data_IF_360718028214
#
_entry.id   IF_360718028214
#
_cell.length_a   1.000
_cell.length_b   1.000
_cell.length_c   1.000
_cell.angle_alpha   90.00
_cell.angle_beta   90.00
_cell.angle_gamma   90.00
#
_symmetry.space_group_name_H-M   'P 1'
#
loop_
_entity.id
_entity.type
_entity.pdbx_description
1 polymer ?
#
# COMPACT_ATOMS: atom_id res chain seq x y z
N UNK A 1 8.46 -39.21 45.91
CA UNK A 1 7.77 -40.85 45.99
C UNK A 1 6.92 -40.92 45.45
N UNK A 2 6.21 -41.47 43.89
CA UNK A 2 4.83 -42.30 43.95
C UNK A 2 3.80 -41.63 43.26
N UNK A 3 3.16 -41.26 42.62
CA UNK A 3 3.05 -42.27 41.34
C UNK A 3 2.51 -41.44 40.24
N UNK A 4 2.95 -42.14 38.74
CA UNK A 4 2.65 -42.49 37.39
C UNK A 4 1.02 -42.72 37.65
N UNK A 5 0.44 -41.83 36.36
CA UNK A 5 -0.50 -42.64 35.14
C UNK A 5 -0.86 -41.81 33.90
N UNK A 6 -1.26 -41.85 32.86
CA UNK A 6 -1.22 -42.97 32.23
C UNK A 6 -1.57 -42.91 30.78
N UNK A 7 -0.98 -42.82 29.77
CA UNK A 7 -1.53 -42.82 28.42
C UNK A 7 -2.94 -43.29 28.08
N UNK A 8 -3.93 -42.59 27.55
CA UNK A 8 -4.53 -43.27 27.02
C UNK A 8 -4.97 -42.46 25.14
N UNK A 9 -3.94 -43.76 24.27
CA UNK A 9 -4.43 -43.35 23.07
C UNK A 9 -5.56 -44.27 22.39
N UNK A 10 -6.27 -44.21 21.34
CA UNK A 10 -7.54 -44.81 20.57
C UNK A 10 -8.65 -43.83 20.77
N UNK A 11 -9.76 -43.37 19.41
CA UNK A 11 -9.25 -44.41 18.30
C UNK A 11 -10.16 -43.93 17.05
N UNK A 12 -9.37 -44.52 15.85
CA UNK A 12 -9.94 -44.20 14.95
C UNK A 12 -11.26 -44.75 14.32
N UNK A 13 -12.24 -43.80 13.81
CA UNK A 13 -13.75 -44.17 13.19
C UNK A 13 -13.45 -43.19 11.66
N UNK A 14 -14.00 -44.26 10.70
CA UNK A 14 -13.99 -43.75 9.62
C UNK A 14 -15.33 -43.73 9.10
N UNK A 15 -15.44 -43.32 7.29
CA UNK A 15 -16.73 -43.05 6.96
C UNK A 15 -17.53 -42.04 7.63
N UNK A 16 -17.91 -41.13 6.27
CA UNK A 16 -18.50 -41.81 4.80
C UNK A 16 -18.92 -40.56 4.07
N UNK A 17 -18.56 -40.41 2.59
CA UNK A 17 -18.78 -39.73 1.56
C UNK A 17 -20.09 -40.00 1.34
N UNK A 18 -20.82 -39.49 0.77
CA UNK A 18 -20.93 -39.38 -0.36
C UNK A 18 -21.32 -38.63 -1.69
N UNK A 19 -20.65 -39.39 -2.72
CA UNK A 19 -20.64 -38.81 -4.48
C UNK A 19 -21.98 -38.21 -4.96
N UNK A 20 -22.09 -37.55 -5.69
CA UNK A 20 -22.35 -36.83 -7.21
C UNK A 20 -24.20 -37.44 -7.24
N UNK A 21 -24.96 -36.56 -7.55
CA UNK A 21 -25.97 -36.39 -8.51
C UNK A 21 -25.80 -35.50 -9.64
N UNK A 22 -25.86 -35.83 -10.96
CA UNK A 22 -25.91 -34.66 -12.19
C UNK A 22 -27.68 -34.31 -12.16
N UNK A 23 -27.85 -32.96 -12.38
CA UNK A 23 -29.08 -32.95 -14.07
C UNK A 23 -28.63 -31.78 -14.34
N UNK A 24 -28.81 -31.89 -15.53
CA UNK A 24 -29.24 -30.55 -16.67
C UNK A 24 -29.04 -29.09 -16.45
N UNK A 25 -28.92 -28.50 -17.25
CA UNK A 25 -29.19 -28.65 -18.61
C UNK A 25 -29.60 -27.38 -19.71
N UNK A 26 -29.59 -26.50 -19.58
CA UNK A 26 -30.21 -25.09 -20.74
C UNK A 26 -28.98 -24.23 -21.30
N UNK A 27 -28.79 -24.72 -22.50
CA UNK A 27 -28.13 -23.39 -23.74
C UNK A 27 -29.15 -22.39 -23.56
N UNK A 28 -28.67 -21.05 -23.73
CA UNK A 28 -29.26 -20.19 -24.16
C UNK A 28 -28.71 -19.03 -25.00
N UNK A 29 -28.61 -19.10 -26.43
CA UNK A 29 -28.63 -18.29 -27.28
C UNK A 29 -27.17 -17.09 -26.89
N UNK A 30 -26.12 -17.01 -28.20
CA UNK A 30 -25.50 -15.81 -28.60
C UNK A 30 -26.31 -15.59 -29.46
N UNK A 31 -26.26 -14.15 -29.77
CA UNK A 31 -26.17 -13.00 -31.04
C UNK A 31 -25.19 -12.33 -31.56
N UNK A 32 -24.04 -12.98 -32.36
CA UNK A 32 -23.36 -12.00 -33.34
C UNK A 32 -24.39 -11.25 -34.18
N UNK A 33 -24.61 -10.00 -34.50
CA UNK A 33 -23.88 -9.00 -35.32
C UNK A 33 -24.19 -7.82 -35.30
N UNK A 34 -23.39 -6.98 -35.79
CA UNK A 34 -23.35 -5.88 -36.33
C UNK A 34 -24.25 -4.63 -36.46
N UNK A 35 -23.01 -3.64 -35.69
CA UNK A 35 -23.30 -2.27 -36.68
C UNK A 35 -23.88 -0.97 -36.33
N UNK A 36 -23.30 -0.43 -34.97
CA UNK A 36 -23.74 1.07 -35.45
C UNK A 36 -23.34 2.16 -34.12
N UNK A 37 -22.45 2.84 -34.34
CA UNK A 37 -22.09 4.11 -33.32
C UNK A 37 -21.86 4.27 -32.04
N UNK A 38 -21.29 4.11 -31.41
CA UNK A 38 -20.81 5.65 -30.77
C UNK A 38 -19.34 5.52 -30.05
N UNK A 39 -18.34 5.89 -30.63
CA UNK A 39 -16.77 6.68 -31.11
C UNK A 39 -16.97 8.05 -29.64
N UNK A 40 -16.34 6.94 -28.84
CA UNK A 40 -15.81 7.69 -27.39
C UNK A 40 -14.81 7.36 -26.83
N UNK A 41 -13.83 7.14 -27.43
CA UNK A 41 -12.39 7.06 -27.02
C UNK A 41 -11.91 7.89 -26.46
N UNK A 42 -12.03 8.48 -25.09
CA UNK A 42 -11.26 9.58 -24.24
C UNK A 42 -11.34 9.30 -22.81
N UNK A 43 -11.29 8.04 -22.29
CA UNK A 43 -11.33 7.25 -20.87
C UNK A 43 -10.07 6.21 -20.70
N UNK A 44 -8.89 6.54 -21.85
CA UNK A 44 -7.71 5.40 -21.89
C UNK A 44 -6.63 6.18 -21.27
N UNK A 45 -6.46 7.95 -21.68
CA UNK A 45 -4.94 8.16 -21.30
C UNK A 45 -4.53 9.23 -20.39
N UNK A 46 -5.53 9.36 -19.29
CA UNK A 46 -5.46 10.41 -18.17
C UNK A 46 -5.10 9.61 -16.77
N UNK A 47 -5.30 8.64 -16.94
CA UNK A 47 -5.22 7.49 -15.76
C UNK A 47 -3.73 7.39 -15.28
N UNK A 48 -2.57 6.99 -16.39
CA UNK A 48 -1.17 6.74 -16.43
C UNK A 48 -0.31 7.31 -16.06
N UNK A 49 -0.19 8.81 -16.43
CA UNK A 49 0.32 9.75 -16.37
C UNK A 49 0.61 10.77 -14.96
N UNK A 50 0.31 10.41 -14.26
CA UNK A 50 0.41 11.00 -12.66
C UNK A 50 1.32 9.95 -11.92
N UNK A 51 1.36 8.57 -11.92
CA UNK A 51 2.26 7.51 -11.35
C UNK A 51 3.77 8.19 -11.72
N UNK A 52 3.68 8.43 -13.25
CA UNK A 52 5.70 8.52 -13.67
C UNK A 52 5.90 10.00 -13.18
N UNK A 53 5.12 10.80 -12.81
CA UNK A 53 5.59 12.45 -12.23
C UNK A 53 5.96 12.18 -10.83
N UNK A 54 5.48 11.07 -10.44
CA UNK A 54 5.64 10.62 -8.65
C UNK A 54 6.76 10.08 -8.51
N UNK A 55 7.33 9.16 -9.48
CA UNK A 55 8.07 8.47 -9.34
C UNK A 55 9.65 9.62 -8.64
N UNK A 56 9.88 10.00 -9.62
CA UNK A 56 11.46 11.27 -9.35
C UNK A 56 11.53 12.13 -7.76
N UNK A 57 9.96 12.44 -7.55
CA UNK A 57 9.42 13.13 -6.18
C UNK A 57 9.95 12.35 -4.83
N UNK A 58 9.10 11.20 -5.26
CA UNK A 58 9.18 9.45 -4.23
C UNK A 58 10.32 9.09 -4.08
N UNK A 59 11.84 9.25 -4.90
CA UNK A 59 12.93 8.58 -4.86
C UNK A 59 13.30 10.12 -4.29
N UNK A 60 13.37 11.62 -4.57
CA UNK A 60 14.08 12.55 -3.68
C UNK A 60 13.81 12.71 -2.48
N UNK A 61 12.96 12.75 -1.91
CA UNK A 61 12.11 12.34 -0.67
C UNK A 61 12.90 11.30 0.16
N UNK A 62 12.45 10.03 -0.20
CA UNK A 62 13.65 8.93 0.44
C UNK A 62 15.24 9.14 0.05
N UNK A 63 15.77 9.58 -1.11
CA UNK A 63 17.57 9.93 -0.92
C UNK A 63 18.19 10.67 0.06
N UNK A 64 16.86 11.58 0.62
CA UNK A 64 16.97 12.12 1.66
C UNK A 64 17.21 11.22 3.26
N UNK A 65 16.53 10.13 2.49
CA UNK A 65 16.86 9.15 4.22
C UNK A 65 15.26 8.96 4.93
N UNK A 66 14.37 9.87 4.61
CA UNK A 66 13.27 10.47 5.50
C UNK A 66 12.30 9.20 5.65
N UNK A 67 12.37 7.91 5.18
CA UNK A 67 11.39 6.92 4.93
C UNK A 67 12.12 5.94 5.65
N UNK A 68 13.68 5.87 5.74
CA UNK A 68 14.42 4.91 6.98
C UNK A 68 15.15 5.56 8.16
N UNK A 69 15.22 6.73 7.98
CA UNK A 69 14.57 7.33 9.42
C UNK A 69 14.26 6.56 10.72
N UNK A 70 12.86 6.57 10.36
CA UNK A 70 12.20 5.68 11.40
C UNK A 70 12.43 3.88 11.66
N UNK A 71 12.82 3.50 12.89
CA UNK A 71 13.08 2.13 12.72
C UNK A 71 12.04 1.13 12.44
N UNK A 72 10.88 1.53 13.07
CA UNK A 72 9.52 0.73 12.71
C UNK A 72 9.25 1.00 11.31
N UNK A 73 9.64 1.89 10.78
CA UNK A 73 9.05 2.32 9.18
C UNK A 73 9.88 1.11 7.74
N UNK A 74 10.99 0.97 8.75
CA UNK A 74 12.04 0.34 7.96
C UNK A 74 11.63 -1.25 8.65
N UNK A 75 11.56 -1.64 9.70
CA UNK A 75 11.53 -2.66 9.61
C UNK A 75 9.74 -3.10 8.92
N UNK A 76 9.37 -2.29 8.75
CA UNK A 76 8.02 -2.84 7.87
C UNK A 76 8.60 -3.16 6.54
N UNK A 77 9.16 -2.58 6.02
CA UNK A 77 9.19 -2.31 4.39
C UNK A 77 9.96 -3.66 4.31
N UNK A 78 11.33 -3.89 5.79
CA UNK A 78 12.13 -5.11 5.39
C UNK A 78 10.68 -6.65 5.72
N UNK A 79 9.53 -6.41 6.68
CA UNK A 79 8.79 -7.35 6.35
C UNK A 79 8.30 -8.36 5.34
N UNK A 80 8.26 -7.00 4.14
CA UNK A 80 7.77 -6.93 2.89
C UNK A 80 9.19 -7.58 2.22
N UNK A 81 9.69 -6.78 2.58
CA UNK A 81 11.30 -7.49 1.06
C UNK A 81 11.99 -8.27 0.91
N UNK A 82 11.99 -8.67 2.42
CA UNK A 82 13.08 -10.11 2.31
C UNK A 82 12.44 -11.10 2.19
N UNK A 83 11.16 -11.45 1.77
CA UNK A 83 10.85 -13.08 0.82
C UNK A 83 11.29 -12.32 -0.05
N UNK A 84 11.62 -11.63 -0.77
CA UNK A 84 11.35 -10.83 -2.18
C UNK A 84 13.38 -10.60 -2.71
N UNK A 85 14.22 -10.83 -1.61
CA UNK A 85 15.28 -10.88 -1.70
C UNK A 85 16.08 -12.53 -1.71
N UNK A 86 15.30 -13.42 -2.60
CA UNK A 86 15.78 -14.44 -2.41
C UNK A 86 17.30 -14.86 -2.69
N UNK A 87 17.13 -14.35 -4.24
CA UNK A 87 17.91 -14.68 -5.36
C UNK A 87 19.74 -14.14 -4.54
N UNK A 88 18.95 -12.82 -3.68
CA UNK A 88 20.62 -11.70 -3.33
C UNK A 88 20.90 -12.47 -2.43
N UNK A 89 20.23 -12.79 -1.70
CA UNK A 89 20.56 -13.33 -0.41
C UNK A 89 20.88 -14.86 -0.26
N UNK A 90 20.91 -15.57 -1.62
CA UNK A 90 21.10 -17.06 -1.58
C UNK A 90 19.98 -17.49 -0.64
N UNK A 91 18.98 -17.53 -0.34
CA UNK A 91 18.38 -18.28 0.83
C UNK A 91 18.06 -19.39 -0.13
N UNK A 92 17.90 -20.84 0.97
CA UNK A 92 17.10 -22.16 0.63
C UNK A 92 15.68 -21.86 0.35
N UNK A 93 15.39 -23.20 -0.53
CA UNK A 93 13.52 -23.19 -0.24
C UNK A 93 12.91 -23.19 0.61
N UNK A 94 13.41 -23.58 2.03
CA UNK A 94 13.17 -23.61 3.03
C UNK A 94 13.12 -22.90 3.83
N UNK A 95 14.12 -21.90 3.60
CA UNK A 95 14.08 -20.37 4.02
C UNK A 95 13.17 -19.79 3.57
N UNK A 96 12.84 -19.37 2.01
CA UNK A 96 11.98 -18.89 1.71
C UNK A 96 10.86 -19.08 1.93
N UNK A 97 9.91 -20.66 1.72
CA UNK A 97 8.98 -20.69 2.18
C UNK A 97 8.86 -20.49 3.70
N UNK A 98 9.39 -20.52 4.83
CA UNK A 98 9.08 -20.00 6.04
C UNK A 98 9.09 -18.39 6.21
N UNK A 99 9.68 -17.66 5.29
CA UNK A 99 9.49 -16.10 5.40
C UNK A 99 8.39 -15.87 4.52
N UNK A 100 7.64 -16.32 3.61
CA UNK A 100 6.38 -16.71 3.00
C UNK A 100 5.47 -16.64 3.94
N UNK A 101 5.41 -17.41 4.69
CA UNK A 101 4.61 -17.91 5.83
C UNK A 101 4.50 -16.79 6.68
N UNK A 102 5.74 -16.38 7.04
CA UNK A 102 5.86 -14.88 8.41
C UNK A 102 4.79 -14.48 7.38
N UNK A 103 5.55 -13.41 6.37
CA UNK A 103 4.53 -12.64 6.05
C UNK A 103 3.10 -13.04 5.83
N UNK A 104 2.91 -13.92 5.11
CA UNK A 104 1.05 -14.21 4.93
C UNK A 104 0.42 -14.50 6.49
N UNK A 105 1.23 -15.17 7.65
CA UNK A 105 0.62 -15.00 8.64
C UNK A 105 0.08 -13.44 9.35
N UNK A 106 1.32 -12.80 9.62
CA UNK A 106 1.03 -10.91 9.72
C UNK A 106 -0.25 -10.72 8.31
N UNK A 107 -0.54 -10.53 7.35
CA UNK A 107 -1.28 -10.24 6.39
C UNK A 107 -2.55 -10.87 6.98
N UNK A 108 -2.84 -11.77 7.04
CA UNK A 108 -3.95 -12.35 7.68
C UNK A 108 -4.55 -11.58 8.99
N UNK A 109 -3.53 -11.76 9.82
CA UNK A 109 -3.16 -10.70 11.21
C UNK A 109 -4.05 -9.79 10.80
N UNK A 110 -3.31 -9.01 10.26
CA UNK A 110 -3.39 -7.22 9.72
C UNK A 110 -5.18 -6.98 9.60
N UNK A 111 -5.42 -7.81 8.12
CA UNK A 111 -7.30 -8.37 7.73
C UNK A 111 -7.61 -8.73 9.10
N UNK A 112 -7.85 -9.41 9.80
CA UNK A 112 -8.77 -9.48 10.55
C UNK A 112 -9.03 -8.36 11.73
N UNK A 113 -7.39 -7.70 12.19
CA UNK A 113 -7.72 -6.69 13.12
C UNK A 113 -8.62 -5.73 12.13
N UNK A 114 -8.38 -5.29 11.09
CA UNK A 114 -8.96 -4.37 10.23
C UNK A 114 -10.96 -4.39 10.06
N UNK A 115 -10.66 -5.51 9.89
CA UNK A 115 -12.00 -5.75 10.30
C UNK A 115 -12.97 -5.57 11.74
N UNK A 116 -12.13 -6.01 13.12
CA UNK A 116 -12.51 -5.61 13.89
C UNK A 116 -12.86 -4.23 14.31
N UNK A 117 -11.89 -3.27 13.82
CA UNK A 117 -11.53 -2.13 14.05
C UNK A 117 -12.53 -1.13 13.37
N UNK A 118 -12.58 -1.76 12.03
CA UNK A 118 -14.47 -1.21 11.30
C UNK A 118 -15.51 -2.07 12.25
N UNK A 119 -15.68 -2.67 12.65
CA UNK A 119 -16.77 -3.28 13.86
C UNK A 119 -17.50 -2.25 14.96
N UNK A 120 -15.72 -2.10 15.66
CA UNK A 120 -16.09 -1.16 16.46
C UNK A 120 -16.02 0.28 16.16
N UNK A 121 -15.85 0.97 15.07
CA UNK A 121 -15.90 2.30 14.27
C UNK A 121 -17.30 2.02 14.27
N UNK A 122 -18.71 1.14 13.42
CA UNK A 122 -19.63 1.02 13.50
C UNK A 122 -20.58 0.98 14.85
N UNK A 123 -20.12 0.33 15.57
CA UNK A 123 -20.16 0.40 16.54
C UNK A 123 -20.34 1.75 17.51
N UNK A 124 -19.37 1.89 17.48
CA UNK A 124 -19.33 3.53 17.84
C UNK A 124 -20.60 4.34 16.90
N UNK A 125 -20.36 4.71 15.62
CA UNK A 125 -21.12 4.99 15.23
C UNK A 125 -22.54 4.81 15.28
N UNK A 126 -22.85 3.50 15.69
CA UNK A 126 -24.64 3.58 16.23
C UNK A 126 -25.37 3.96 17.26
N UNK A 127 -24.20 3.98 18.44
CA UNK A 127 -23.84 4.58 19.74
C UNK A 127 -24.85 6.28 19.66
N UNK A 128 -23.62 6.88 18.98
CA UNK A 128 -24.47 8.25 18.22
C UNK A 128 -25.60 8.84 17.72
N UNK A 129 -26.10 7.13 16.99
CA UNK A 129 -27.39 7.26 15.98
C UNK A 129 -28.94 6.99 16.85
N UNK A 130 -28.62 6.61 17.94
CA UNK A 130 -30.01 6.15 18.44
C UNK A 130 -29.84 6.38 20.11
N UNK A 131 -28.56 7.33 20.51
CA UNK A 131 -28.76 8.15 21.44
C UNK A 131 -28.63 9.17 21.85
N UNK A 132 -29.08 10.25 22.12
CA UNK A 132 -29.02 11.59 22.85
C UNK A 132 -27.81 12.30 23.34
N UNK A 133 -27.62 10.84 23.87
CA UNK A 133 -26.08 10.67 24.92
C UNK A 133 -25.77 9.24 25.25
N UNK A 134 -24.35 9.19 24.31
CA UNK A 134 -24.10 7.48 24.65
C UNK A 134 -23.47 7.27 25.83
N UNK A 135 -23.76 6.13 26.53
CA UNK A 135 -22.94 5.84 27.73
C UNK A 135 -21.46 6.09 27.65
N UNK A 136 -20.87 6.89 28.23
CA UNK A 136 -19.91 6.79 28.31
C UNK A 136 -18.68 5.59 28.65
N UNK A 137 -19.33 4.40 29.26
CA UNK A 137 -18.17 3.27 29.49
C UNK A 137 -18.63 2.39 28.27
N UNK A 138 -19.56 2.35 27.03
CA UNK A 138 -19.69 1.44 25.87
C UNK A 138 -18.45 2.55 24.70
N UNK A 139 -18.61 3.92 25.07
CA UNK A 139 -18.16 4.52 24.06
C UNK A 139 -16.16 4.20 24.17
N UNK A 140 -16.10 3.84 25.75
CA UNK A 140 -14.61 3.87 26.55
C UNK A 140 -14.04 2.35 25.41
N UNK A 141 -15.04 1.65 26.04
CA UNK A 141 -14.90 0.14 25.45
C UNK A 141 -13.98 0.13 23.54
N UNK A 142 -15.17 0.46 23.12
CA UNK A 142 -14.85 0.20 21.60
C UNK A 142 -13.87 1.43 21.37
N UNK A 143 -13.54 2.50 21.90
CA UNK A 143 -12.64 3.71 21.92
C UNK A 143 -10.53 3.19 21.88
N UNK A 144 -11.08 1.84 23.29
CA UNK A 144 -9.99 1.47 23.76
C UNK A 144 -9.75 -0.07 22.74
N UNK A 145 -10.86 -0.40 22.55
CA UNK A 145 -10.68 -2.11 21.52
C UNK A 145 -9.87 -1.41 19.99
N UNK A 146 -10.11 -0.37 19.58
CA UNK A 146 -9.73 0.12 18.38
C UNK A 146 -8.33 0.79 18.92
N UNK A 147 -7.48 1.28 19.60
CA UNK A 147 -6.41 1.74 20.14
C UNK A 147 -5.30 0.84 20.09
N UNK A 148 -6.23 -0.77 20.52
CA UNK A 148 -5.38 -1.63 20.94
C UNK A 148 -4.81 -2.66 19.82
N UNK A 149 -5.94 -2.34 18.74
CA UNK A 149 -5.97 -2.92 17.61
C UNK A 149 -5.14 -1.94 16.38
N UNK A 150 -4.89 -0.66 16.65
CA UNK A 150 -3.70 -0.19 16.02
C UNK A 150 -2.67 -0.61 16.72
N UNK A 151 -2.30 -0.24 17.85
CA UNK A 151 -1.07 -1.03 18.32
C UNK A 151 -0.48 -1.61 17.89
N UNK A 152 -0.99 -3.05 17.91
CA UNK A 152 -0.99 -4.37 17.53
C UNK A 152 -0.63 -4.78 15.59
N UNK A 153 -1.72 -3.65 14.99
CA UNK A 153 -1.47 -3.27 13.91
C UNK A 153 0.06 -2.99 13.17
N UNK A 154 0.27 -1.73 14.12
CA UNK A 154 2.09 -1.04 13.90
C UNK A 154 3.29 -2.19 14.47
N UNK A 155 2.58 -2.66 15.31
CA UNK A 155 3.90 -3.44 16.04
C UNK A 155 4.12 -4.41 15.25
N UNK A 156 3.11 -5.52 14.44
CA UNK A 156 3.11 -7.15 13.78
C UNK A 156 4.34 -6.86 12.93
N UNK A 157 4.89 -5.70 12.03
CA UNK A 157 5.91 -5.98 11.07
C UNK A 157 6.90 -5.98 11.42
N UNK A 158 7.29 -5.43 12.86
CA UNK A 158 8.57 -5.36 13.51
C UNK A 158 8.70 -6.71 14.11
N UNK A 159 7.72 -7.14 14.76
CA UNK A 159 7.99 -8.76 15.40
C UNK A 159 7.86 -9.65 14.17
N UNK A 160 7.64 -9.48 13.02
CA UNK A 160 7.65 -10.46 11.75
C UNK A 160 8.68 -10.42 11.42
N UNK A 161 9.51 -9.19 11.44
CA UNK A 161 10.63 -8.78 10.62
C UNK A 161 11.96 -9.45 11.82
N UNK A 162 11.66 -9.61 12.69
CA UNK A 162 12.53 -10.09 14.00
C UNK A 162 12.70 -11.66 13.96
N UNK A 163 11.58 -12.27 13.40
CA UNK A 163 11.05 -13.86 13.26
C UNK A 163 11.90 -13.69 11.59
N UNK A 164 11.70 -13.38 10.90
CA UNK A 164 12.28 -13.53 9.91
C UNK A 164 14.09 -13.33 9.80
N UNK A 165 14.41 -12.46 10.47
CA UNK A 165 15.98 -12.29 10.74
C UNK A 165 16.51 -13.37 11.40
N UNK A 166 15.82 -14.38 12.25
CA UNK A 166 15.96 -16.00 12.84
C UNK A 166 16.02 -17.05 11.94
N UNK A 167 15.38 -16.91 10.89
CA UNK A 167 15.32 -17.86 9.29
C UNK A 167 16.85 -17.54 8.87
N UNK A 168 17.72 -16.45 8.93
CA UNK A 168 18.64 -16.03 8.06
C UNK A 168 19.57 -16.83 9.02
N UNK A 169 20.83 -17.35 8.00
CA UNK A 169 21.98 -17.37 9.06
C UNK A 169 23.14 -16.32 9.14
N UNK A 170 24.27 -16.21 9.81
CA UNK A 170 24.84 -15.12 9.69
C UNK A 170 25.52 -14.26 8.42
N UNK A 171 25.88 -15.04 7.49
CA UNK A 171 26.70 -15.13 6.42
C UNK A 171 25.03 -13.73 5.32
N UNK A 172 23.77 -14.24 5.52
CA UNK A 172 22.72 -13.73 5.04
C UNK A 172 22.65 -12.27 5.86
N UNK A 173 22.46 -12.81 7.06
CA UNK A 173 22.34 -11.53 8.23
C UNK A 173 23.08 -10.41 7.81
N UNK A 174 24.72 -10.53 7.56
CA UNK A 174 25.64 -9.77 7.26
C UNK A 174 25.27 -8.88 6.04
N UNK A 175 25.49 -9.98 4.94
CA UNK A 175 24.85 -9.38 3.47
C UNK A 175 23.65 -8.40 3.82
N UNK A 176 22.29 -9.05 4.48
CA UNK A 176 21.50 -7.82 4.46
C UNK A 176 21.54 -6.53 4.88
N UNK A 177 22.80 -6.56 6.27
CA UNK A 177 23.45 -5.09 7.08
C UNK A 177 23.91 -4.29 5.92
N UNK A 178 24.82 -4.97 5.16
CA UNK A 178 25.49 -4.38 3.95
C UNK A 178 24.67 -3.63 3.13
N UNK A 179 23.41 -4.03 3.15
CA UNK A 179 22.94 -3.01 1.53
C UNK A 179 22.21 -1.57 1.72
N UNK A 180 22.47 -1.30 0.82
CA UNK A 180 22.07 0.16 0.36
C UNK A 180 21.02 0.21 0.06
N UNK A 181 20.75 1.61 0.89
CA UNK A 181 18.83 2.10 0.72
C UNK A 181 18.73 2.37 -0.73
N UNK A 182 18.93 2.15 -1.97
CA UNK A 182 18.81 2.14 -3.30
C UNK A 182 18.45 0.69 -3.81
N UNK A 183 19.33 -0.18 -2.90
CA UNK A 183 18.91 -2.09 -3.38
C UNK A 183 17.41 -1.82 -2.94
N UNK A 184 17.51 -2.22 -1.60
CA UNK A 184 16.29 -2.06 -0.44
C UNK A 184 15.33 -1.50 -1.78
N UNK A 185 15.39 -0.36 -2.26
CA UNK A 185 14.13 0.28 -2.93
C UNK A 185 13.73 -0.17 -4.57
N UNK A 186 14.88 -0.45 -5.04
CA UNK A 186 14.31 -1.50 -6.09
C UNK A 186 13.65 -2.81 -5.86
N UNK A 187 13.83 -3.36 -4.63
CA UNK A 187 12.54 -4.16 -4.60
C UNK A 187 11.73 -4.11 -3.95
N UNK A 188 11.44 -2.90 -3.04
CA UNK A 188 10.45 -2.25 -2.70
C UNK A 188 9.11 -1.94 -4.23
N UNK A 189 10.23 -1.62 -5.47
CA UNK A 189 9.10 -1.33 -6.46
C UNK A 189 8.86 -2.40 -7.14
N UNK A 190 9.72 -3.25 -6.75
CA UNK A 190 8.97 -4.97 -7.27
C UNK A 190 7.73 -5.35 -7.11
N UNK A 191 7.36 -5.34 -5.62
CA UNK A 191 6.35 -5.70 -4.92
C UNK A 191 5.37 -5.74 -5.26
N UNK A 192 3.76 -6.40 -5.61
CA UNK A 192 2.88 -6.38 -6.40
C UNK A 192 1.98 -5.04 -5.85
N UNK A 193 1.16 -4.33 -5.83
CA UNK A 193 0.48 -3.34 -5.80
C UNK A 193 -0.02 -3.91 -4.18
N UNK A 194 -0.71 -5.25 -4.94
CA UNK A 194 -1.74 -5.93 -3.50
C UNK A 194 -0.55 -5.73 -2.05
N UNK A 195 0.39 -5.55 -2.16
CA UNK A 195 1.28 -5.94 -0.89
C UNK A 195 1.97 -4.57 -0.50
N UNK A 196 1.61 -3.61 -1.53
CA UNK A 196 2.10 -2.45 -1.34
C UNK A 196 1.03 -1.62 -0.79
N UNK A 197 -0.24 -1.99 -0.73
CA UNK A 197 -1.34 -1.32 -0.04
C UNK A 197 -1.43 -1.60 1.50
N UNK A 198 -1.26 -2.94 1.87
CA UNK A 198 -0.85 -3.00 3.25
C UNK A 198 0.16 -2.84 4.09
N UNK A 199 0.78 -2.35 3.34
CA UNK A 199 2.68 -2.43 3.63
C UNK A 199 2.67 -0.66 4.10
N UNK A 200 1.54 0.04 3.34
CA UNK A 200 1.94 1.39 3.64
C UNK A 200 0.16 2.05 4.81
N UNK A 201 -0.44 0.86 4.69
CA UNK A 201 -1.67 1.22 5.47
C UNK A 201 -0.85 1.09 7.06
N UNK A 202 0.28 0.17 7.35
CA UNK A 202 0.71 -0.37 8.10
C UNK A 202 1.80 0.81 8.82
N UNK A 203 2.60 1.70 7.99
CA UNK A 203 3.65 2.14 8.49
C UNK A 203 3.03 3.78 8.65
N UNK A 204 1.33 4.25 7.72
CA UNK A 204 1.41 5.41 7.80
C UNK A 204 -0.45 5.16 8.43
N UNK A 205 -0.72 4.43 8.88
CA UNK A 205 -1.96 4.24 8.91
C UNK A 205 -3.32 4.72 8.36
N UNK A 206 -4.32 4.61 8.44
CA UNK A 206 -4.96 5.50 8.22
C UNK A 206 -5.43 6.53 7.76
N UNK A 207 -5.05 7.35 8.73
CA UNK A 207 -5.26 9.04 8.50
C UNK A 207 -3.60 9.87 8.21
N UNK A 208 -2.66 9.01 8.25
CA UNK A 208 -1.31 9.37 7.20
C UNK A 208 -1.35 9.30 5.95
N UNK A 209 -2.49 7.80 5.45
CA UNK A 209 -3.01 7.75 4.16
C UNK A 209 -3.75 8.63 3.57
N UNK A 210 -4.60 9.28 4.34
CA UNK A 210 -5.75 10.54 3.80
C UNK A 210 -4.71 11.86 3.74
N UNK A 211 -4.17 12.34 4.86
CA UNK A 211 -2.99 13.40 4.69
C UNK A 211 -2.08 13.31 3.26
N UNK A 212 -1.43 12.54 2.69
CA UNK A 212 -0.71 11.87 1.77
C UNK A 212 -1.37 12.65 0.46
N UNK A 213 -2.96 11.81 0.44
CA UNK A 213 -3.74 11.92 -0.51
C UNK A 213 -4.13 13.45 -0.39
N UNK A 214 -4.51 13.82 0.38
CA UNK A 214 -4.45 15.79 0.48
C UNK A 214 -3.67 16.69 0.35
N UNK A 215 -1.78 16.25 0.72
CA UNK A 215 -1.23 16.66 0.52
C UNK A 215 -0.38 16.80 -0.86
N UNK A 216 -0.67 15.79 -1.28
CA UNK A 216 -0.02 15.44 -2.57
C UNK A 216 -0.93 15.88 -3.68
N UNK A 217 -2.29 16.00 -3.85
CA UNK A 217 -3.30 16.51 -4.99
C UNK A 217 -3.59 17.54 -5.03
N UNK A 218 -3.83 18.29 -3.63
CA UNK A 218 -4.18 19.72 -3.69
C UNK A 218 -2.97 21.13 -3.80
N UNK A 219 -1.78 20.79 -4.10
CA UNK A 219 -1.02 21.78 -4.76
C UNK A 219 -0.75 21.38 -5.96
N UNK A 220 -1.23 20.11 -6.69
CA UNK A 220 -1.51 20.27 -8.36
C UNK A 220 -2.98 21.03 -8.82
N UNK A 221 -4.17 20.43 -8.23
CA UNK A 221 -4.97 21.49 -8.94
C UNK A 221 -4.88 23.08 -8.96
N UNK A 222 -4.13 23.81 -7.75
CA UNK A 222 -3.81 25.20 -7.47
C UNK A 222 -2.66 25.35 -8.68
N UNK A 223 -1.77 25.02 -9.18
CA UNK A 223 -0.94 25.60 -10.12
C UNK A 223 -1.87 25.32 -11.71
N UNK A 224 -2.16 24.37 -11.79
CA UNK A 224 -3.48 24.23 -12.94
C UNK A 224 -4.71 25.35 -13.08
N UNK A 225 -5.13 25.83 -11.66
CA UNK A 225 -6.24 26.78 -11.85
C UNK A 225 -5.42 28.39 -11.76
N UNK A 226 -4.31 28.71 -11.49
CA UNK A 226 -3.14 29.27 -11.51
C UNK A 226 -2.34 29.92 -12.97
N UNK A 227 -2.75 30.05 -14.40
CA UNK A 227 -1.80 31.26 -14.86
C UNK A 227 -1.42 30.85 -15.88
N UNK A 228 -2.19 30.76 -17.20
CA UNK A 228 -1.42 30.80 -18.73
C UNK A 228 -1.94 32.83 -18.75
N UNK A 229 -0.46 33.42 -18.33
CA UNK A 229 -0.52 34.55 -19.07
C UNK A 229 -0.64 34.81 -21.01
N UNK A 230 -1.89 34.81 -21.15
CA UNK A 230 -2.20 34.80 -22.47
C UNK A 230 -1.01 36.09 -23.18
N UNK A 231 0.33 35.27 -23.82
CA UNK A 231 0.76 36.28 -24.89
C UNK A 231 -0.01 36.88 -26.09
N UNK A 232 -0.40 38.49 -25.57
CA UNK A 232 -0.80 39.17 -26.74
C UNK A 232 -0.07 39.12 -28.07
N UNK A 233 -0.17 38.21 -28.64
CA UNK A 233 0.14 38.03 -30.01
C UNK A 233 -0.11 39.69 -30.41
N UNK A 234 1.63 40.44 -31.09
CA UNK A 234 1.54 40.83 -31.93
C UNK A 234 1.19 41.54 -32.79
N UNK A 235 0.38 41.51 -33.83
CA UNK A 235 0.47 42.15 -35.27
C UNK A 235 -0.69 42.93 -36.15
N UNK A 236 -0.15 44.26 -36.50
CA UNK A 236 -0.42 44.72 -37.29
C UNK A 236 -0.52 46.58 -36.66
N UNK A 237 -0.37 47.39 -38.04
CA UNK A 237 0.18 47.72 -39.27
C UNK A 237 0.57 48.55 -39.02
N UNK A 238 1.38 49.01 -40.27
CA UNK A 238 2.05 50.56 -40.88
C UNK A 238 2.51 51.87 -40.41
N UNK A 239 3.10 52.67 -41.11
CA UNK A 239 3.18 54.10 -41.26
C UNK A 239 4.75 54.53 -40.92
N UNK A 240 5.46 54.29 -42.26
CA UNK A 240 5.65 55.80 -42.50
C UNK A 240 6.86 55.80 -42.17
N UNK A 241 8.48 56.31 -42.83
CA UNK A 241 8.73 57.58 -43.33
C UNK A 241 9.97 57.94 -42.01
N UNK A 242 10.95 57.67 -42.06
CA UNK A 242 12.42 58.16 -42.77
C UNK A 242 13.02 59.28 -41.56
N UNK A 243 14.26 59.69 -41.78
CA UNK A 243 15.35 60.57 -41.25
C UNK A 243 15.84 59.83 -39.47
N UNK A 244 17.33 59.21 -40.21
CA UNK A 244 17.90 60.78 -39.20
C UNK A 244 18.93 59.97 -38.31
N UNK A 245 20.19 59.75 -37.90
CA UNK A 245 21.09 60.45 -37.56
C UNK A 245 21.47 59.18 -36.37
N UNK A 246 22.76 59.37 -36.00
CA UNK A 246 23.97 59.56 -35.02
C UNK A 246 23.61 58.93 -33.59
N UNK A 247 24.37 58.20 -33.10
CA UNK A 247 25.80 57.88 -33.21
C UNK A 247 26.01 57.88 -31.59
N UNK A 248 27.20 57.28 -30.81
CA UNK A 248 27.69 57.14 -29.38
C UNK A 248 27.16 56.10 -28.24
N UNK A 249 27.54 55.29 -28.46
CA UNK A 249 28.16 54.72 -27.24
C UNK A 249 28.43 55.25 -25.79
N UNK A 250 28.53 54.84 -24.92
CA UNK A 250 28.25 54.63 -23.49
C UNK A 250 28.54 55.14 -22.52
N UNK A 251 28.22 55.52 -21.40
CA UNK A 251 28.58 54.49 -20.01
C UNK A 251 27.13 54.28 -18.87
#
# INVERSE_FOLDING_TARGET
MYTVIKRLVLGLTLLSMPALAQQHGHQMMRPDTARGMMQGGMMGQMGMMPMMQMMPRMMGMMQQGMMMQNPLHRATMMAFVLPAMADTLGLSEQQQRQLGELKQRMLQAHRARQQEIRQHQQALQALFQNEQQPDPAALREHLQAIARLEVDDRLAPYETFRQMLQVLNDAQRERLRGMQPHQLMAYMMRLPMMEMMPMMHMMHGREGMMRMMQGGMMPMMQMMQGGMPMHRQMEGQHGHDQDGHHHHRPR
#
